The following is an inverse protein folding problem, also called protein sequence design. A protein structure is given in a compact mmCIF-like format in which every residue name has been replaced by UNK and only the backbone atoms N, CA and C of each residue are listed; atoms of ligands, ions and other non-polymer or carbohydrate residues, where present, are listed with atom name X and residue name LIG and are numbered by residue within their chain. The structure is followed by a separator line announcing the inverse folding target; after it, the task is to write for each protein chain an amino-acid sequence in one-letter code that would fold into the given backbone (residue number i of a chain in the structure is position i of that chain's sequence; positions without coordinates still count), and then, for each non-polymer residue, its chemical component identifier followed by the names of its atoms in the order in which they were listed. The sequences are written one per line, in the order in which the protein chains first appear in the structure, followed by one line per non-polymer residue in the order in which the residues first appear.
data_IF_117700056896
#
_entry.id   IF_117700056896
#
_cell.length_a   1.000
_cell.length_b   1.000
_cell.length_c   1.000
_cell.angle_alpha   90.00
_cell.angle_beta   90.00
_cell.angle_gamma   90.00
#
_symmetry.space_group_name_H-M   'P 1'
#
loop_
_entity.id
_entity.type
_entity.pdbx_description
1 polymer ?
#
# COMPACT_ATOMS: atom_id res chain seq x y z
N UNK A 1 -43.16 -48.06 -24.78
CA UNK A 1 -42.75 -46.82 -25.02
C UNK A 1 -41.60 -46.99 -23.76
N UNK A 2 -40.38 -47.34 -24.26
CA UNK A 2 -39.04 -47.50 -23.39
C UNK A 2 -38.69 -46.54 -23.06
N UNK A 3 -38.14 -46.28 -21.54
CA UNK A 3 -37.22 -44.88 -21.26
C UNK A 3 -35.94 -44.95 -21.21
N UNK A 4 -35.29 -44.48 -21.85
CA UNK A 4 -33.96 -44.26 -21.84
C UNK A 4 -33.60 -43.92 -20.95
N UNK A 5 -32.98 -44.10 -19.70
CA UNK A 5 -32.27 -43.27 -18.66
C UNK A 5 -30.65 -43.07 -19.12
N UNK A 6 -30.54 -41.58 -19.28
CA UNK A 6 -29.31 -41.49 -19.92
C UNK A 6 -28.51 -40.93 -18.47
N UNK A 7 -27.61 -42.44 -18.33
CA UNK A 7 -26.99 -41.86 -16.95
C UNK A 7 -25.60 -40.96 -17.35
N UNK A 8 -25.76 -39.86 -16.51
CA UNK A 8 -24.71 -38.78 -16.45
C UNK A 8 -23.81 -38.88 -15.55
N UNK A 9 -22.91 -40.04 -15.58
CA UNK A 9 -21.84 -40.02 -14.55
C UNK A 9 -20.30 -39.78 -15.29
N UNK A 10 -20.17 -39.19 -15.86
CA UNK A 10 -18.98 -39.26 -16.45
C UNK A 10 -18.79 -38.07 -17.06
N UNK A 11 -18.03 -36.73 -16.62
CA UNK A 11 -16.98 -36.09 -17.01
C UNK A 11 -16.55 -34.80 -16.13
N UNK A 12 -16.11 -35.12 -14.74
CA UNK A 12 -15.61 -33.78 -13.85
C UNK A 12 -14.09 -34.64 -13.42
N UNK A 13 -13.50 -34.85 -14.34
CA UNK A 13 -12.12 -35.45 -14.15
C UNK A 13 -10.99 -34.10 -14.68
N UNK A 14 -11.04 -33.46 -15.45
CA UNK A 14 -10.44 -32.69 -16.00
C UNK A 14 -10.45 -30.84 -15.58
N UNK A 15 -10.39 -30.43 -15.03
CA UNK A 15 -9.68 -28.86 -14.28
C UNK A 15 -9.49 -28.84 -13.39
N UNK A 16 -8.59 -29.29 -12.43
CA UNK A 16 -7.70 -28.67 -11.51
C UNK A 16 -7.43 -27.39 -11.87
N UNK A 17 -8.07 -26.16 -12.34
CA UNK A 17 -7.30 -24.80 -11.96
C UNK A 17 -6.64 -24.68 -11.37
N UNK A 18 -4.61 -25.02 -10.59
CA UNK A 18 -4.36 -24.31 -9.70
C UNK A 18 -4.16 -23.07 -10.11
N UNK A 19 -4.42 -21.94 -9.13
CA UNK A 19 -4.48 -20.92 -9.09
C UNK A 19 -2.74 -20.91 -9.26
N UNK A 20 -2.45 -20.69 -10.58
CA UNK A 20 -1.05 -20.30 -10.66
C UNK A 20 -0.87 -18.59 -10.48
N UNK A 21 -0.42 -18.49 -9.40
CA UNK A 21 -0.55 -16.93 -8.47
C UNK A 21 1.23 -16.45 -8.68
N UNK A 22 1.87 -17.54 -9.67
CA UNK A 22 2.87 -16.88 -10.07
C UNK A 22 3.52 -17.25 -11.54
N UNK A 23 3.99 -15.81 -12.03
CA UNK A 23 4.26 -15.60 -13.58
C UNK A 23 4.74 -16.46 -13.99
N UNK A 24 5.95 -17.18 -13.27
CA UNK A 24 6.55 -18.82 -13.55
C UNK A 24 5.41 -19.79 -13.81
N UNK A 25 5.85 -20.99 -14.28
CA UNK A 25 4.71 -22.35 -13.99
C UNK A 25 6.04 -23.27 -12.67
N UNK A 26 5.56 -24.09 -12.03
CA UNK A 26 6.26 -24.74 -11.17
C UNK A 26 8.06 -25.24 -11.62
N UNK A 27 8.85 -25.30 -10.56
CA UNK A 27 10.17 -25.69 -10.91
C UNK A 27 9.99 -26.97 -11.50
N UNK A 28 9.22 -28.20 -10.95
CA UNK A 28 9.09 -29.60 -11.64
C UNK A 28 8.25 -29.56 -12.89
N UNK A 29 7.34 -27.70 -13.39
CA UNK A 29 7.23 -28.17 -15.03
C UNK A 29 8.66 -27.05 -15.68
N UNK A 30 9.14 -26.68 -15.08
CA UNK A 30 10.15 -26.01 -15.98
C UNK A 30 10.93 -26.95 -16.13
N UNK A 31 11.27 -28.30 -15.17
CA UNK A 31 12.42 -29.21 -15.97
C UNK A 31 11.59 -30.08 -16.56
N UNK A 32 10.26 -30.40 -17.12
CA UNK A 32 9.94 -31.01 -18.09
C UNK A 32 10.47 -30.41 -19.69
N UNK A 33 10.18 -28.84 -19.39
CA UNK A 33 10.39 -28.30 -20.46
C UNK A 33 11.82 -28.33 -20.97
N UNK A 34 13.00 -27.69 -20.00
CA UNK A 34 14.01 -28.25 -20.15
C UNK A 34 14.31 -29.38 -21.04
N UNK A 35 13.87 -30.71 -20.31
CA UNK A 35 14.02 -32.18 -21.29
C UNK A 35 13.46 -32.27 -22.94
N UNK A 36 12.37 -31.46 -23.07
CA UNK A 36 12.30 -31.28 -24.52
C UNK A 36 12.42 -30.29 -25.45
N UNK A 37 12.96 -28.92 -24.65
CA UNK A 37 13.84 -28.06 -25.79
C UNK A 37 15.11 -27.24 -24.43
N UNK A 38 16.13 -28.33 -24.84
CA UNK A 38 16.76 -27.54 -23.61
C UNK A 38 17.67 -25.95 -24.54
N UNK A 39 17.54 -25.33 -23.50
CA UNK A 39 17.58 -23.44 -23.22
C UNK A 39 15.97 -22.87 -23.25
N UNK A 40 14.90 -23.62 -23.30
CA UNK A 40 13.94 -22.76 -23.29
C UNK A 40 13.76 -22.40 -22.26
N UNK A 41 13.95 -22.18 -21.01
CA UNK A 41 13.84 -22.18 -19.97
C UNK A 41 14.49 -20.50 -19.93
N UNK A 42 15.89 -20.53 -19.75
CA UNK A 42 16.27 -19.32 -20.12
C UNK A 42 15.76 -18.15 -20.78
N UNK A 43 15.30 -18.62 -21.67
CA UNK A 43 14.35 -18.20 -22.88
C UNK A 43 13.26 -17.61 -22.27
N UNK A 44 12.29 -18.36 -21.54
CA UNK A 44 10.85 -18.19 -20.71
C UNK A 44 11.18 -17.21 -19.38
N UNK A 45 12.64 -17.27 -18.56
CA UNK A 45 12.85 -16.36 -17.81
C UNK A 45 13.52 -15.44 -18.24
N UNK A 46 14.19 -15.02 -19.22
CA UNK A 46 14.01 -14.07 -19.73
C UNK A 46 12.97 -12.81 -20.21
N UNK A 47 11.58 -13.68 -21.08
CA UNK A 47 10.70 -13.05 -21.64
C UNK A 47 9.67 -12.56 -19.93
N UNK A 48 9.77 -13.24 -19.30
CA UNK A 48 9.38 -13.04 -17.73
C UNK A 48 9.60 -12.04 -17.15
N UNK A 49 11.38 -11.86 -17.07
CA UNK A 49 12.25 -11.00 -16.55
C UNK A 49 12.00 -9.30 -17.30
N UNK A 50 11.59 -9.39 -18.48
CA UNK A 50 11.28 -8.40 -18.96
C UNK A 50 9.40 -7.88 -19.30
N UNK A 51 8.83 -8.60 -18.95
CA UNK A 51 7.74 -8.44 -18.84
C UNK A 51 7.17 -7.64 -17.73
N UNK A 52 8.00 -8.61 -16.44
CA UNK A 52 7.86 -8.04 -15.17
C UNK A 52 8.51 -6.41 -14.79
N UNK A 53 9.72 -6.10 -15.66
CA UNK A 53 10.39 -4.92 -15.80
C UNK A 53 9.14 -4.02 -16.65
N UNK A 54 8.81 -4.16 -17.43
CA UNK A 54 7.34 -3.34 -18.12
C UNK A 54 6.16 -3.07 -17.13
N UNK A 55 5.47 -3.93 -16.25
CA UNK A 55 4.67 -4.14 -15.31
C UNK A 55 5.16 -3.00 -14.23
N UNK A 56 6.23 -3.11 -13.76
CA UNK A 56 7.12 -2.46 -12.72
C UNK A 56 7.16 -0.59 -12.99
N UNK A 57 7.65 -0.72 -14.37
CA UNK A 57 7.90 0.70 -15.01
C UNK A 57 6.14 0.97 -14.92
N UNK A 58 4.95 0.66 -15.84
CA UNK A 58 4.26 0.95 -15.77
C UNK A 58 3.27 1.17 -14.01
N UNK A 59 3.84 0.45 -13.07
CA UNK A 59 3.64 1.04 -11.77
C UNK A 59 4.16 2.02 -11.02
N UNK A 60 5.20 2.08 -11.30
CA UNK A 60 6.07 3.22 -10.69
C UNK A 60 5.85 4.81 -11.55
N UNK A 61 5.13 4.44 -12.78
CA UNK A 61 4.30 5.89 -13.46
C UNK A 61 3.13 6.06 -12.81
N UNK A 62 2.30 5.17 -12.44
CA UNK A 62 0.99 5.29 -12.09
C UNK A 62 1.15 5.91 -10.39
N UNK A 63 2.03 5.50 -9.79
CA UNK A 63 1.99 6.04 -8.50
C UNK A 63 2.64 7.57 -8.54
N UNK A 64 3.41 7.47 -9.83
CA UNK A 64 4.04 9.04 -9.94
C UNK A 64 2.89 10.22 -10.20
N UNK A 65 2.32 9.60 -11.05
CA UNK A 65 0.82 10.40 -10.93
C UNK A 65 -0.05 10.78 -10.28
N UNK A 66 -0.40 9.65 -9.65
CA UNK A 66 -0.89 9.75 -7.93
C UNK A 66 -0.53 10.90 -6.94
N UNK A 67 0.89 10.56 -7.09
CA UNK A 67 1.42 11.68 -6.01
C UNK A 67 1.59 12.85 -6.76
N UNK A 68 1.76 13.21 -8.04
CA UNK A 68 1.44 14.57 -8.56
C UNK A 68 0.31 15.18 -8.47
N UNK A 69 -0.77 14.46 -8.52
CA UNK A 69 -1.71 15.00 -8.63
C UNK A 69 -2.91 15.04 -7.34
N UNK A 70 -2.22 14.50 -6.78
CA UNK A 70 -2.90 14.78 -4.45
C UNK A 70 -2.39 16.37 -4.58
N UNK A 71 -0.87 16.39 -4.90
CA UNK A 71 -0.17 17.93 -4.63
C UNK A 71 -1.07 18.82 -5.67
N UNK A 72 -1.20 18.65 -6.73
CA UNK A 72 -1.77 19.83 -7.82
C UNK A 72 -2.98 20.34 -7.59
N UNK A 73 -4.11 19.31 -7.23
CA UNK A 73 -5.26 18.87 -6.91
C UNK A 73 -5.42 19.75 -5.60
N UNK A 74 -4.74 19.50 -4.33
CA UNK A 74 -4.50 20.48 -3.58
C UNK A 74 -4.41 21.92 -3.64
N UNK A 75 -3.45 22.61 -4.39
CA UNK A 75 -3.72 23.52 -4.38
C UNK A 75 -4.26 24.51 -5.79
N UNK A 76 -4.93 23.81 -6.76
CA UNK A 76 -5.85 24.37 -7.69
C UNK A 76 -7.31 24.49 -6.73
N UNK A 77 -7.59 23.67 -5.81
CA UNK A 77 -8.61 24.05 -5.34
C UNK A 77 -8.59 24.94 -4.20
N UNK A 78 -7.64 25.65 -3.34
CA UNK A 78 -7.18 26.56 -2.52
C UNK A 78 -7.16 27.81 -3.80
N UNK A 79 -6.21 27.74 -4.74
CA UNK A 79 -6.39 29.18 -5.36
C UNK A 79 -7.99 29.56 -5.74
N UNK A 80 -8.87 28.57 -6.46
CA UNK A 80 -10.00 28.79 -6.98
C UNK A 80 -10.97 29.34 -5.60
N UNK A 81 -10.91 28.90 -4.81
CA UNK A 81 -11.72 28.95 -3.69
C UNK A 81 -11.48 30.29 -3.00
N UNK A 82 -10.54 30.60 -3.15
CA UNK A 82 -9.51 31.99 -2.49
C UNK A 82 -10.28 32.92 -3.81
N UNK A 83 -10.31 32.92 -4.81
CA UNK A 83 -10.78 33.80 -6.27
C UNK A 83 -12.15 34.29 -6.10
N UNK A 84 -13.11 32.88 -5.43
CA UNK A 84 -14.18 32.73 -5.67
C UNK A 84 -14.81 34.00 -4.40
N UNK A 85 -13.91 34.09 -3.31
CA UNK A 85 -13.91 34.51 -1.70
C UNK A 85 -13.68 36.23 -2.53
N UNK A 86 -12.93 36.38 -2.98
CA UNK A 86 -12.75 37.88 -3.65
C UNK A 86 -13.71 38.45 -4.45
N UNK A 87 -13.80 37.65 -5.21
CA UNK A 87 -14.88 38.15 -6.54
C UNK A 87 -16.31 38.19 -5.14
N UNK A 88 -16.71 37.68 -4.53
CA UNK A 88 -18.03 37.78 -3.48
C UNK A 88 -17.63 39.31 -3.20
N UNK A 89 -16.83 39.26 -2.30
CA UNK A 89 -16.51 40.37 -1.54
C UNK A 89 -16.23 42.10 -2.46
N UNK A 90 -15.54 41.52 -3.91
CA UNK A 90 -15.74 43.05 -5.07
C UNK A 90 -16.88 43.01 -5.16
N UNK A 91 -17.70 42.51 -5.95
CA UNK A 91 -19.63 42.85 -5.76
C UNK A 91 -19.85 43.19 -4.32
N UNK A 92 -19.89 42.69 -3.51
CA UNK A 92 -20.88 43.22 -2.17
C UNK A 92 -19.70 45.05 -1.90
N UNK A 93 -19.09 44.80 -2.06
CA UNK A 93 -18.19 46.43 -2.12
C UNK A 93 -18.92 47.31 -3.02
N UNK A 94 -19.21 46.65 -4.13
CA UNK A 94 -19.81 47.47 -5.39
C UNK A 94 -21.53 47.93 -5.31
N UNK A 95 -21.78 47.02 -4.10
CA UNK A 95 -23.45 46.88 -3.96
C UNK A 95 -23.84 47.73 -2.93
N UNK A 96 -23.01 48.18 -1.83
CA UNK A 96 -23.66 48.41 -0.69
C UNK A 96 -22.79 49.35 0.29
N UNK A 97 -23.74 50.41 0.90
CA UNK A 97 -23.69 51.34 2.12
C UNK A 97 -23.91 50.37 3.28
N UNK A 98 -24.47 49.72 3.38
CA UNK A 98 -25.21 49.15 4.49
C UNK A 98 -24.96 47.32 4.89
N UNK A 99 -24.63 47.00 3.87
CA UNK A 99 -24.96 45.20 4.37
C UNK A 99 -23.19 44.75 4.12
N UNK A 100 -22.11 45.24 4.48
CA UNK A 100 -20.70 44.80 4.15
C UNK A 100 -20.67 43.85 5.75
N UNK A 101 -21.40 43.91 6.75
CA UNK A 101 -21.14 43.17 7.71
C UNK A 101 -21.84 41.37 7.47
N UNK A 102 -22.81 41.18 6.80
CA UNK A 102 -23.68 39.96 6.55
C UNK A 102 -22.44 39.38 5.46
N UNK A 103 -21.43 39.74 5.05
CA UNK A 103 -20.66 39.54 3.65
C UNK A 103 -19.81 39.09 4.76
N UNK A 104 -18.88 39.76 5.45
CA UNK A 104 -18.06 39.41 6.43
C UNK A 104 -18.05 38.38 6.82
N UNK A 105 -19.22 38.22 7.84
CA UNK A 105 -19.46 36.88 8.87
C UNK A 105 -19.63 35.40 7.41
N UNK A 106 -20.41 35.85 6.13
CA UNK A 106 -20.66 34.54 5.44
C UNK A 106 -19.16 34.23 4.94
N UNK A 107 -18.14 35.12 4.86
CA UNK A 107 -17.19 34.63 4.33
C UNK A 107 -15.90 33.89 5.54
N UNK A 108 -16.22 34.57 6.27
CA UNK A 108 -15.37 33.84 7.99
C UNK A 108 -15.86 32.56 8.04
N UNK A 109 -17.15 32.54 7.59
CA UNK A 109 -18.04 30.67 8.03
C UNK A 109 -17.66 29.83 6.81
N UNK A 110 -17.37 30.66 5.93
CA UNK A 110 -17.03 29.18 4.34
C UNK A 110 -15.64 29.33 4.57
N UNK A 111 -14.45 30.09 5.08
CA UNK A 111 -13.55 30.00 5.69
C UNK A 111 -12.95 29.18 6.47
N UNK A 112 -13.42 28.65 7.85
CA UNK A 112 -13.81 28.07 8.54
C UNK A 112 -13.96 26.56 8.40
N UNK A 113 -15.06 26.35 7.37
CA UNK A 113 -15.48 25.56 7.27
C UNK A 113 -14.29 24.42 5.97
N UNK A 114 -14.16 25.42 5.15
CA UNK A 114 -12.76 24.44 4.69
C UNK A 114 -11.45 24.17 5.13
N UNK A 115 -11.34 25.51 6.36
CA UNK A 115 -10.22 24.62 7.26
C UNK A 115 -10.56 23.34 7.74
N UNK A 116 -11.76 23.61 8.43
CA UNK A 116 -11.93 22.49 9.08
C UNK A 116 -12.45 20.94 7.98
N UNK A 117 -12.40 20.98 6.59
CA UNK A 117 -12.14 20.09 5.58
C UNK A 117 -11.18 19.71 5.67
N UNK A 118 -10.15 20.81 5.47
CA UNK A 118 -8.74 20.20 5.41
C UNK A 118 -8.05 19.63 6.10
N UNK A 119 -8.34 19.86 7.75
CA UNK A 119 -8.21 19.00 8.87
C UNK A 119 -8.55 17.76 8.77
N UNK A 120 -9.39 17.54 8.31
CA UNK A 120 -10.16 15.69 8.44
C UNK A 120 -9.71 14.92 6.85
N UNK A 121 -9.42 15.62 6.46
CA UNK A 121 -8.54 14.90 5.22
C UNK A 121 -7.49 14.74 5.34
N UNK A 122 -6.65 15.51 6.18
CA UNK A 122 -5.31 15.30 6.81
C UNK A 122 -4.82 13.77 7.53
N UNK A 123 -6.34 13.74 8.34
CA UNK A 123 -6.31 12.34 9.24
C UNK A 123 -6.09 11.32 8.54
N UNK A 124 -7.17 11.17 7.26
CA UNK A 124 -7.17 9.91 6.91
C UNK A 124 -5.88 9.92 5.88
N UNK A 125 -5.31 10.54 5.16
CA UNK A 125 -4.03 10.25 5.05
C UNK A 125 -3.04 9.63 5.51
N UNK A 126 -2.74 10.58 6.37
CA UNK A 126 -1.89 10.29 7.98
C UNK A 126 -2.22 8.42 8.73
N UNK A 127 -3.83 7.63 8.32
CA UNK A 127 -4.13 6.56 8.76
C UNK A 127 -3.48 5.85 7.56
N UNK A 128 -3.55 6.30 6.12
CA UNK A 128 -3.42 5.54 4.74
C UNK A 128 -2.13 5.33 4.68
N UNK A 129 -0.94 6.27 5.22
CA UNK A 129 0.55 6.05 5.18
C UNK A 129 0.96 4.87 6.44
N UNK A 130 0.40 5.20 7.65
CA UNK A 130 0.73 3.96 8.67
C UNK A 130 0.09 3.00 8.35
N UNK A 131 -1.34 2.63 7.64
CA UNK A 131 -1.29 0.94 7.31
C UNK A 131 -0.33 0.38 6.18
N UNK A 132 0.15 0.91 5.13
CA UNK A 132 1.14 0.94 4.34
C UNK A 132 2.50 0.47 4.66
N UNK A 133 2.86 0.94 5.90
CA UNK A 133 4.48 1.36 6.33
C UNK A 133 3.81 0.11 7.76
N UNK A 134 2.66 -0.51 8.06
CA UNK A 134 3.19 -1.69 8.91
C UNK A 134 2.56 -2.87 8.04
N UNK A 135 2.29 -3.27 6.66
CA UNK A 135 1.96 -3.79 5.57
C UNK A 135 3.40 -4.30 5.13
N UNK A 136 4.67 -3.35 4.93
CA UNK A 136 6.39 -3.57 4.37
C UNK A 136 6.93 -3.66 5.72
N UNK A 137 6.13 -3.72 6.92
CA UNK A 137 7.52 -4.04 7.92
C UNK A 137 7.61 -5.38 7.74
N UNK A 138 9.39 -5.94 7.25
CA UNK A 138 9.69 -7.17 7.90
C UNK A 138 9.69 -7.80 8.88
N UNK A 139 8.80 -8.72 9.10
CA UNK A 139 8.00 -9.40 10.27
C UNK A 139 8.94 -9.54 11.11
N UNK A 140 9.79 -8.82 12.04
CA UNK A 140 10.78 -8.92 12.90
C UNK A 140 10.42 -10.09 13.88
N UNK A 141 10.76 -11.39 13.67
CA UNK A 141 10.35 -12.16 14.56
C UNK A 141 10.32 -11.85 15.87
N UNK A 142 9.86 -12.01 16.95
CA UNK A 142 10.07 -11.45 18.31
C UNK A 142 10.95 -12.54 19.45
N UNK A 143 11.33 -13.30 17.96
CA UNK A 143 12.19 -14.37 18.89
C UNK A 143 13.66 -13.80 19.30
N UNK A 144 14.76 -13.08 18.25
CA UNK A 144 15.81 -13.44 18.19
C UNK A 144 15.99 -12.46 19.68
N UNK A 145 15.33 -11.23 20.23
CA UNK A 145 15.62 -10.51 21.17
C UNK A 145 15.60 -10.88 22.47
N UNK A 146 15.04 -12.48 22.65
CA UNK A 146 14.63 -12.66 23.99
C UNK A 146 16.06 -14.08 24.08
N UNK A 147 16.50 -14.48 23.06
CA UNK A 147 17.77 -15.21 23.18
C UNK A 147 18.93 -14.69 23.57
N UNK A 148 19.18 -13.36 23.04
CA UNK A 148 20.02 -12.73 23.00
C UNK A 148 20.40 -11.83 24.37
N UNK A 149 19.47 -12.05 24.92
CA UNK A 149 19.06 -10.77 26.52
C UNK A 149 19.60 -12.42 27.44
N UNK A 150 18.99 -13.70 27.24
CA UNK A 150 19.22 -14.71 27.99
C UNK A 150 20.69 -15.47 27.86
N UNK A 151 21.62 -15.00 26.86
CA UNK A 151 22.56 -15.02 26.91
C UNK A 151 23.58 -14.83 27.69
N UNK A 152 23.21 -12.95 27.48
CA UNK A 152 24.14 -12.30 28.57
C UNK A 152 24.10 -12.44 30.26
N UNK A 153 22.94 -12.69 30.79
CA UNK A 153 22.56 -13.53 31.78
C UNK A 153 23.55 -14.39 32.37
N UNK A 154 23.72 -15.17 31.55
CA UNK A 154 23.88 -17.06 31.75
C UNK A 154 25.72 -16.17 31.80
N UNK A 155 26.13 -15.54 31.11
CA UNK A 155 27.56 -15.17 30.99
C UNK A 155 28.02 -14.07 32.39
N UNK A 156 26.81 -13.28 33.16
CA UNK A 156 27.13 -12.81 34.41
C UNK A 156 27.01 -13.61 35.18
N UNK A 157 25.95 -14.84 35.31
CA UNK A 157 25.83 -15.57 36.86
C UNK A 157 27.58 -16.14 36.46
N UNK A 158 27.87 -16.44 35.46
CA UNK A 158 29.50 -17.22 35.42
C UNK A 158 30.46 -16.02 35.80
N UNK A 159 30.47 -15.15 35.69
CA UNK A 159 31.54 -13.97 36.34
C UNK A 159 31.11 -13.99 37.75
N UNK A 160 29.87 -14.29 38.63
CA UNK A 160 29.63 -13.95 39.81
C UNK A 160 30.24 -15.33 40.58
N UNK A 161 30.00 -16.32 39.79
CA UNK A 161 30.53 -17.23 40.70
C UNK A 161 31.94 -18.13 41.06
N UNK A 162 32.68 -17.16 39.82
CA UNK A 162 34.00 -17.18 40.05
C UNK A 162 35.16 -16.14 41.48
N UNK A 163 33.76 -15.31 42.02
CA UNK A 163 34.94 -14.70 42.82
C UNK A 163 34.37 -14.68 43.89
N UNK A 164 33.93 -16.27 44.92
CA UNK A 164 34.20 -16.22 45.80
C UNK A 164 34.99 -16.69 46.44
N UNK A 165 36.22 -16.05 47.48
CA UNK A 165 37.22 -16.78 48.16
C UNK A 165 36.80 -17.66 49.43
N UNK A 166 37.08 -18.86 49.53
CA UNK A 166 37.01 -19.44 50.28
C UNK A 166 37.66 -18.96 51.56
N UNK A 167 36.71 -18.53 52.67
CA UNK A 167 37.98 -18.35 54.12
C UNK A 167 37.82 -19.52 54.96
N UNK A 168 39.60 -19.63 54.80
CA UNK A 168 40.08 -20.66 56.13
C UNK A 168 40.30 -20.11 56.98
#
# INVERSE_FOLDING_TARGET
MSKNEVNKNTRDGFMKQSKISSILPSPAMLESYEEIAPGIVDKLVNLVEKEQKHRHALEEKAVKYEIMFEKYSSVAVKGVSSFIAVLVLFISFLTAKLSLFVGIIFCLSCYAFLFFTEKNKKLSSKNRSEKMNMATMPMKTPAKKKFIKRQRFREREKRTAATTPTFK
#
